data_IF_896062885797
#
_entry.id   IF_896062885797
#
_cell.length_a   1.000
_cell.length_b   1.000
_cell.length_c   1.000
_cell.angle_alpha   90.00
_cell.angle_beta   90.00
_cell.angle_gamma   90.00
#
_symmetry.space_group_name_H-M   'P 1'
#
loop_
_entity.id
_entity.type
_entity.pdbx_description
1 polymer ?
#
# COMPACT_ATOMS: atom_id res chain seq x y z
N UNK A 1 -23.94 24.22 69.57
CA UNK A 1 -25.26 23.21 69.99
C UNK A 1 -25.84 22.84 68.55
N UNK A 2 -25.53 21.42 68.38
CA UNK A 2 -26.11 21.14 67.24
C UNK A 2 -25.31 20.49 65.81
N UNK A 3 -24.35 19.95 65.74
CA UNK A 3 -24.09 18.14 64.79
C UNK A 3 -24.24 18.57 63.46
N UNK A 4 -23.19 18.22 62.87
CA UNK A 4 -23.29 16.91 61.94
C UNK A 4 -24.09 16.36 60.65
N UNK A 5 -23.50 16.78 59.68
CA UNK A 5 -23.86 16.03 58.44
C UNK A 5 -22.14 15.40 58.00
N UNK A 6 -22.35 14.13 57.23
CA UNK A 6 -21.20 13.94 56.60
C UNK A 6 -21.84 13.40 54.94
N UNK A 7 -21.19 13.71 54.23
CA UNK A 7 -21.65 13.50 53.22
C UNK A 7 -20.38 12.78 52.64
N UNK A 8 -20.14 11.40 52.95
CA UNK A 8 -19.03 10.32 52.07
C UNK A 8 -19.28 10.37 50.48
N UNK A 9 -18.29 11.02 49.92
CA UNK A 9 -17.69 10.73 48.66
C UNK A 9 -17.78 9.41 47.94
N UNK A 10 -18.26 8.62 47.17
CA UNK A 10 -17.66 7.15 46.57
C UNK A 10 -16.64 7.55 45.89
N UNK A 11 -15.44 6.36 46.13
CA UNK A 11 -14.05 5.74 45.43
C UNK A 11 -14.71 5.40 43.90
N UNK A 12 -14.26 6.59 43.12
CA UNK A 12 -13.81 6.35 41.81
C UNK A 12 -13.47 5.06 41.59
N UNK A 13 -13.90 3.81 41.17
CA UNK A 13 -13.08 2.84 40.30
C UNK A 13 -12.38 3.27 39.25
N UNK A 14 -11.03 2.98 39.19
CA UNK A 14 -10.11 2.82 38.40
C UNK A 14 -10.22 1.58 37.88
N UNK A 15 -10.63 0.95 36.81
CA UNK A 15 -11.06 -0.28 35.89
C UNK A 15 -9.99 -0.53 35.18
N UNK A 16 -9.04 -1.03 35.19
CA UNK A 16 -8.22 -1.23 34.18
C UNK A 16 -8.44 -1.52 32.80
N UNK A 17 -8.01 -0.65 31.87
CA UNK A 17 -8.81 -0.73 30.60
C UNK A 17 -7.37 -1.26 29.41
N UNK A 18 -6.59 -1.68 29.99
CA UNK A 18 -5.23 -1.83 29.08
C UNK A 18 -5.45 -3.78 28.81
N UNK A 19 -5.97 -4.26 29.05
CA UNK A 19 -6.07 -5.86 28.91
C UNK A 19 -6.97 -6.21 27.56
N UNK A 20 -7.16 -5.73 27.40
CA UNK A 20 -8.38 -6.22 25.91
C UNK A 20 -7.79 -5.53 24.41
N UNK A 21 -6.93 -5.35 24.60
CA UNK A 21 -5.89 -4.51 22.93
C UNK A 21 -4.86 -6.01 22.74
N UNK A 22 -4.43 -6.52 23.73
CA UNK A 22 -3.59 -7.65 23.11
C UNK A 22 -3.86 -9.23 22.88
N UNK A 23 -5.16 -9.28 23.85
CA UNK A 23 -6.12 -10.47 23.20
C UNK A 23 -6.63 -10.54 21.92
N UNK A 24 -7.01 -9.09 21.47
CA UNK A 24 -7.67 -8.87 20.21
C UNK A 24 -6.62 -8.98 18.59
N UNK A 25 -5.61 -8.83 19.01
CA UNK A 25 -4.51 -8.61 18.25
C UNK A 25 -4.20 -10.55 18.08
N UNK A 26 -4.36 -11.49 19.61
CA UNK A 26 -3.45 -12.58 19.18
C UNK A 26 -5.11 -13.21 18.21
N UNK A 27 -6.24 -13.14 18.34
CA UNK A 27 -6.90 -13.71 17.96
C UNK A 27 -7.35 -13.95 16.16
N UNK A 28 -6.54 -12.18 16.18
CA UNK A 28 -6.75 -12.09 14.35
C UNK A 28 -5.18 -13.03 13.64
N UNK A 29 -4.36 -12.84 14.33
CA UNK A 29 -3.38 -13.65 14.02
C UNK A 29 -3.67 -15.17 13.78
N UNK A 30 -4.25 -15.73 14.80
CA UNK A 30 -4.78 -17.13 15.37
C UNK A 30 -6.22 -17.29 13.60
N UNK A 31 -6.47 -16.70 13.43
CA UNK A 31 -7.44 -16.70 12.15
C UNK A 31 -6.64 -16.42 10.75
N UNK A 32 -5.60 -16.20 10.82
CA UNK A 32 -4.98 -16.11 9.70
C UNK A 32 -3.88 -17.24 9.50
N UNK A 33 -4.05 -17.80 10.01
CA UNK A 33 -3.19 -19.14 9.84
C UNK A 33 -4.26 -20.15 9.54
N UNK A 34 -5.41 -20.13 9.65
CA UNK A 34 -6.44 -21.65 9.53
C UNK A 34 -7.30 -21.46 8.20
N UNK A 35 -6.33 -20.71 7.69
CA UNK A 35 -6.65 -20.60 6.08
C UNK A 35 -5.48 -21.33 5.17
N UNK A 36 -4.34 -21.69 6.04
CA UNK A 36 -2.54 -22.47 5.19
C UNK A 36 -3.40 -23.54 4.90
N UNK A 37 -4.10 -23.64 4.02
CA UNK A 37 -4.51 -24.90 3.06
C UNK A 37 -3.63 -24.91 2.30
N UNK A 38 -3.36 -26.85 1.57
CA UNK A 38 -1.79 -26.59 0.64
C UNK A 38 -2.25 -25.20 0.00
N UNK A 39 -1.26 -24.62 -0.16
CA UNK A 39 -0.43 -23.71 -0.72
C UNK A 39 0.12 -24.28 -2.60
N UNK A 40 -1.47 -24.84 -3.15
CA UNK A 40 -0.90 -24.25 -4.87
C UNK A 40 -0.22 -23.46 -5.09
N UNK A 41 0.40 -23.37 -5.26
CA UNK A 41 1.97 -22.16 -5.25
C UNK A 41 1.25 -21.44 -6.08
N UNK A 42 0.42 -20.68 -5.39
CA UNK A 42 0.30 -19.19 -6.09
C UNK A 42 1.38 -18.48 -6.68
N UNK A 43 1.25 -18.17 -8.46
CA UNK A 43 2.46 -17.78 -8.93
C UNK A 43 3.10 -16.20 -8.07
N UNK A 44 4.38 -16.58 -7.54
CA UNK A 44 4.91 -15.47 -7.16
C UNK A 44 4.74 -13.80 -8.03
N UNK A 45 4.42 -13.79 -9.20
CA UNK A 45 3.67 -12.42 -10.12
C UNK A 45 1.96 -12.44 -9.14
N UNK A 46 1.17 -12.91 -9.22
CA UNK A 46 -0.33 -13.09 -8.76
C UNK A 46 -0.04 -12.41 -7.29
N UNK A 47 0.79 -13.17 -6.23
CA UNK A 47 0.86 -12.60 -5.07
C UNK A 47 1.75 -11.38 -5.10
N UNK A 48 2.93 -11.06 -5.84
CA UNK A 48 2.98 -9.11 -6.00
C UNK A 48 2.11 -8.80 -6.60
N UNK A 49 0.96 -9.04 -7.39
CA UNK A 49 -0.01 -7.92 -7.65
C UNK A 49 -1.13 -7.97 -6.69
N UNK A 50 -1.30 -9.00 -5.96
CA UNK A 50 -2.49 -8.81 -4.83
C UNK A 50 -1.93 -8.08 -3.80
N UNK A 51 -0.89 -7.84 -3.67
CA UNK A 51 0.08 -7.66 -2.50
C UNK A 51 0.11 -6.08 -3.12
N UNK A 52 0.78 -5.78 -4.06
CA UNK A 52 0.88 -4.50 -4.58
C UNK A 52 -0.69 -3.76 -4.71
N UNK A 53 -1.62 -4.23 -4.82
CA UNK A 53 -2.83 -3.76 -4.76
C UNK A 53 -3.18 -3.76 -3.67
N UNK A 54 -3.47 -4.83 -2.09
CA UNK A 54 -3.49 -4.91 -1.21
C UNK A 54 -2.65 -3.39 -0.67
N UNK A 55 -1.52 -2.64 -0.67
CA UNK A 55 -0.81 -1.78 -0.47
C UNK A 55 -1.78 -0.44 -0.36
N UNK A 56 -2.10 -0.53 -2.07
CA UNK A 56 -2.19 1.11 -2.45
C UNK A 56 -4.44 1.12 -1.64
N UNK A 57 -5.07 -0.02 -1.78
CA UNK A 57 -5.80 -0.16 -1.17
C UNK A 57 -6.02 0.98 0.69
N UNK A 58 -4.80 0.16 1.16
CA UNK A 58 -4.44 0.81 2.23
C UNK A 58 -3.73 2.19 2.79
N UNK A 59 -3.18 2.60 1.52
CA UNK A 59 -2.90 3.85 1.67
C UNK A 59 -3.96 4.73 1.11
N UNK A 60 -4.76 4.52 0.48
CA UNK A 60 -5.87 5.63 -0.28
C UNK A 60 -6.72 5.45 0.93
N UNK A 61 -7.16 4.75 1.76
CA UNK A 61 -7.97 4.83 3.25
C UNK A 61 -6.90 5.67 4.63
N UNK A 62 -5.74 6.02 4.31
CA UNK A 62 -4.97 6.46 4.80
C UNK A 62 -4.80 8.46 4.08
N UNK A 63 -5.08 8.58 2.93
CA UNK A 63 -4.47 9.81 2.22
C UNK A 63 -5.91 10.76 2.38
N UNK A 64 -7.02 9.91 3.17
CA UNK A 64 -7.90 10.93 3.31
C UNK A 64 -7.71 11.59 4.16
N UNK A 65 -6.80 11.86 5.18
CA UNK A 65 -6.41 12.88 6.06
C UNK A 65 -5.05 13.56 6.16
N UNK A 66 -4.42 14.20 4.78
CA UNK A 66 -3.79 14.93 5.05
C UNK A 66 -3.67 16.45 4.27
N UNK A 67 -3.14 16.98 5.15
CA UNK A 67 -3.56 18.37 4.73
C UNK A 67 -2.25 19.31 3.79
N UNK A 68 -2.72 19.88 3.05
CA UNK A 68 -2.43 20.83 1.73
C UNK A 68 -0.75 20.70 1.90
N UNK A 69 0.11 20.72 1.15
CA UNK A 69 1.72 20.79 0.68
C UNK A 69 1.68 22.30 0.77
N UNK A 70 3.33 22.98 1.82
CA UNK A 70 3.98 24.35 1.37
C UNK A 70 4.50 24.39 -0.46
N UNK A 71 5.11 25.64 -0.92
CA UNK A 71 5.42 25.42 -1.81
C UNK A 71 6.91 24.89 -2.22
N UNK A 72 7.54 24.31 -3.19
CA UNK A 72 8.69 23.79 -2.92
C UNK A 72 10.07 25.14 -2.97
N UNK A 73 11.05 24.56 -1.95
CA UNK A 73 12.01 25.14 -2.36
C UNK A 73 13.35 24.54 -2.52
N UNK A 74 13.71 25.22 -3.95
CA UNK A 74 14.93 24.84 -4.79
C UNK A 74 16.05 24.21 -3.62
N UNK A 75 16.13 23.47 -3.46
CA UNK A 75 17.74 22.63 -2.81
C UNK A 75 18.20 21.66 -3.74
N UNK A 76 19.70 22.00 -3.83
CA UNK A 76 19.82 20.58 -4.88
C UNK A 76 20.24 19.37 -4.35
N UNK A 77 19.85 19.31 -3.29
CA UNK A 77 20.44 18.10 -2.49
C UNK A 77 18.95 17.99 -1.48
N UNK A 78 18.68 16.82 -1.21
CA UNK A 78 17.83 16.23 0.33
C UNK A 78 18.92 16.87 1.01
N UNK A 79 18.53 17.33 2.82
CA UNK A 79 19.16 17.55 3.60
C UNK A 79 20.08 16.34 4.30
N UNK A 80 21.24 16.61 4.21
CA UNK A 80 22.04 15.35 5.13
C UNK A 80 22.26 13.59 3.65
N UNK A 81 21.32 13.99 2.81
CA UNK A 81 22.21 12.84 2.06
C UNK A 81 22.91 13.70 0.89
N UNK A 82 23.23 12.72 -0.17
CA UNK A 82 24.18 12.83 -1.73
C UNK A 82 22.74 13.20 -2.61
N UNK A 83 21.79 12.56 -2.61
CA UNK A 83 20.71 12.18 -3.35
C UNK A 83 20.26 13.56 -3.81
N UNK A 84 19.95 13.84 -5.31
CA UNK A 84 19.06 15.00 -5.78
C UNK A 84 17.71 15.10 -6.21
N UNK A 85 16.96 15.78 -5.85
CA UNK A 85 15.58 15.68 -6.24
C UNK A 85 15.58 15.18 -7.71
N UNK A 86 16.44 15.76 -8.69
CA UNK A 86 16.36 15.23 -10.10
C UNK A 86 16.51 13.94 -10.13
N UNK A 87 17.47 13.18 -9.16
CA UNK A 87 17.31 11.16 -9.53
C UNK A 87 16.37 11.15 -9.21
N UNK A 88 15.67 11.44 -8.18
CA UNK A 88 14.54 10.83 -7.62
C UNK A 88 13.25 11.08 -8.62
N UNK A 89 13.06 12.14 -9.50
CA UNK A 89 12.43 11.95 -10.61
C UNK A 89 12.56 11.23 -12.09
N UNK A 90 14.08 11.03 -12.24
CA UNK A 90 14.33 10.39 -13.36
C UNK A 90 13.73 8.86 -12.96
N UNK A 91 14.49 8.14 -11.39
CA UNK A 91 13.77 6.78 -11.19
C UNK A 91 12.49 6.53 -11.13
N UNK A 92 11.64 7.78 -10.92
CA UNK A 92 10.05 7.85 -11.05
C UNK A 92 9.83 7.56 -12.59
N UNK A 93 10.30 8.11 -13.52
CA UNK A 93 9.95 8.18 -14.74
C UNK A 93 9.83 7.37 -15.09
N UNK A 94 11.31 6.24 -14.75
CA UNK A 94 12.01 5.40 -15.04
C UNK A 94 10.79 3.70 -15.65
N UNK A 95 10.89 3.81 -13.20
CA UNK A 95 10.13 2.42 -13.00
C UNK A 95 8.76 2.41 -13.22
N UNK A 96 8.18 3.54 -13.32
CA UNK A 96 6.81 4.13 -13.51
C UNK A 96 6.20 3.97 -14.43
N UNK A 97 6.26 3.73 -15.31
CA UNK A 97 5.94 3.66 -16.71
C UNK A 97 4.66 3.87 -16.90
N UNK A 98 3.90 2.95 -16.35
CA UNK A 98 2.64 2.56 -16.17
C UNK A 98 1.31 3.57 -15.89
N UNK A 99 1.92 4.48 -15.00
CA UNK A 99 1.34 5.87 -14.43
C UNK A 99 1.56 6.80 -15.42
N UNK A 100 0.33 7.89 -15.15
CA UNK A 100 0.40 9.09 -16.22
C UNK A 100 1.59 10.27 -15.37
N UNK A 101 1.88 11.35 -16.51
CA UNK A 101 2.75 12.44 -16.06
C UNK A 101 1.95 12.88 -14.71
N UNK A 102 0.71 13.10 -14.66
CA UNK A 102 0.28 13.66 -13.67
C UNK A 102 0.80 13.15 -11.83
N UNK A 103 0.13 11.64 -12.17
CA UNK A 103 0.56 10.44 -10.86
C UNK A 103 1.98 10.27 -10.75
N UNK A 104 2.82 10.35 -11.68
CA UNK A 104 4.33 10.66 -11.47
C UNK A 104 4.71 11.72 -10.83
N UNK A 105 3.82 12.54 -10.99
CA UNK A 105 4.43 14.01 -10.46
C UNK A 105 4.02 14.31 -9.10
N UNK A 106 2.72 13.95 -8.82
CA UNK A 106 1.93 13.62 -7.41
C UNK A 106 2.76 12.52 -6.77
N UNK A 107 2.88 11.59 -7.14
CA UNK A 107 4.33 10.43 -6.26
C UNK A 107 5.37 11.51 -6.01
N UNK A 108 6.11 11.70 -6.69
CA UNK A 108 7.17 12.66 -6.74
C UNK A 108 7.15 14.13 -5.23
N UNK A 109 5.63 14.83 -5.92
CA UNK A 109 6.06 15.98 -4.06
C UNK A 109 5.37 15.49 -3.41
N UNK A 110 4.68 14.34 -3.32
CA UNK A 110 4.40 13.67 -2.09
C UNK A 110 5.57 12.98 -1.42
N UNK A 111 6.57 12.35 -2.11
CA UNK A 111 7.90 11.89 -1.71
C UNK A 111 8.87 13.18 -1.26
N UNK A 112 8.95 14.00 -2.04
CA UNK A 112 9.73 14.76 -1.75
C UNK A 112 9.50 15.76 -0.71
N UNK A 113 8.21 16.13 -0.75
CA UNK A 113 7.29 16.41 0.56
C UNK A 113 7.98 16.00 2.54
N UNK A 114 7.91 14.61 1.91
CA UNK A 114 8.14 13.69 3.38
C UNK A 114 9.51 14.12 3.59
N UNK A 115 11.03 13.86 1.96
CA UNK A 115 12.46 13.94 2.58
C UNK A 115 12.66 15.25 3.11
N UNK A 116 11.85 16.09 2.32
CA UNK A 116 12.08 18.05 3.20
C UNK A 116 11.59 17.75 4.98
N UNK A 117 10.77 17.09 5.29
CA UNK A 117 10.19 17.49 6.14
C UNK A 117 11.45 17.03 7.56
N UNK A 118 11.81 17.91 8.33
CA UNK A 118 13.10 18.05 9.42
C UNK A 118 12.40 16.89 10.12
N UNK A 119 11.40 16.57 10.65
CA UNK A 119 11.19 15.54 11.29
C UNK A 119 11.34 13.54 10.78
N UNK A 120 11.79 13.98 9.61
CA UNK A 120 12.20 12.83 8.97
C UNK A 120 13.98 12.71 8.56
N UNK A 121 14.51 13.56 9.19
CA UNK A 121 15.88 13.57 8.89
C UNK A 121 16.63 12.71 9.61
N UNK A 122 16.00 11.74 10.54
CA UNK A 122 16.94 10.35 10.85
C UNK A 122 16.74 9.44 9.69
N UNK A 123 15.13 9.36 9.22
CA UNK A 123 15.29 8.28 8.45
C UNK A 123 15.22 8.48 6.93
N UNK A 124 15.83 9.93 6.58
CA UNK A 124 15.25 9.71 5.39
C UNK A 124 16.12 9.61 4.43
N UNK A 125 17.50 9.01 4.86
CA UNK A 125 18.38 8.63 4.17
C UNK A 125 18.00 6.55 3.73
N UNK A 126 17.30 5.91 4.79
CA UNK A 126 16.87 4.86 4.72
C UNK A 126 15.09 4.79 3.72
N UNK A 127 14.65 5.91 3.97
CA UNK A 127 13.59 6.03 3.02
C UNK A 127 13.78 6.31 1.74
N UNK A 128 14.95 6.88 1.02
CA UNK A 128 15.38 7.27 -0.11
C UNK A 128 16.15 5.79 -0.84
N UNK A 129 16.45 4.65 -0.20
CA UNK A 129 16.84 3.24 0.15
C UNK A 129 16.05 2.78 -0.51
N UNK A 130 15.21 2.30 0.92
CA UNK A 130 13.66 1.74 0.65
C UNK A 130 12.96 2.33 -1.02
N UNK A 131 12.67 3.21 -1.15
CA UNK A 131 11.59 3.84 -2.39
C UNK A 131 12.44 3.34 -3.74
N UNK A 132 14.20 2.97 -3.91
CA UNK A 132 14.68 2.92 -4.97
C UNK A 132 14.44 1.51 -4.53
N UNK A 133 15.06 1.00 -3.92
CA UNK A 133 14.85 -1.19 -4.26
C UNK A 133 13.36 -0.93 -4.81
N UNK A 134 12.39 -0.16 -4.00
CA UNK A 134 10.85 -0.57 -4.16
C UNK A 134 10.99 -0.58 -5.67
N UNK A 135 11.34 0.99 -6.13
CA UNK A 135 10.54 1.43 -7.20
C UNK A 135 11.92 0.03 -8.79
N UNK A 136 12.83 -0.48 -8.37
CA UNK A 136 13.60 -1.34 -9.03
C UNK A 136 12.63 -2.76 -9.04
N UNK A 137 12.49 -3.30 -8.39
CA UNK A 137 11.47 -4.43 -8.23
C UNK A 137 10.49 -4.02 -8.90
N UNK A 138 9.02 -3.07 -8.64
CA UNK A 138 8.25 -2.53 -9.27
C UNK A 138 8.63 -3.01 -10.76
N UNK A 139 9.60 -2.29 -11.35
CA UNK A 139 9.96 -2.37 -13.13
C UNK A 139 10.29 -3.87 -13.30
N UNK A 140 11.20 -4.28 -12.47
CA UNK A 140 11.45 -5.95 -12.56
C UNK A 140 9.81 -6.54 -13.06
N UNK A 141 9.30 -6.72 -11.89
CA UNK A 141 8.03 -6.91 -12.31
C UNK A 141 7.37 -6.67 -13.51
N UNK A 142 7.40 -5.52 -13.66
CA UNK A 142 6.28 -4.99 -14.90
C UNK A 142 7.32 -5.83 -16.43
N UNK A 143 8.41 -5.62 -16.56
CA UNK A 143 9.23 -6.83 -17.36
C UNK A 143 9.14 -7.90 -17.46
N UNK A 144 8.95 -8.37 -16.68
CA UNK A 144 8.58 -10.53 -16.16
C UNK A 144 7.13 -10.19 -17.04
N UNK A 145 6.77 -9.11 -16.62
CA UNK A 145 4.75 -9.62 -16.75
C UNK A 145 4.59 -9.01 -18.74
N UNK A 146 5.26 -8.10 -19.22
CA UNK A 146 5.38 -7.72 -20.26
C UNK A 146 5.75 -9.35 -21.55
N UNK A 147 7.23 -10.09 -20.35
CA UNK A 147 7.72 -10.96 -21.74
C UNK A 147 6.42 -12.11 -21.10
N UNK A 148 5.98 -12.73 -20.31
CA UNK A 148 5.21 -13.47 -20.51
C UNK A 148 4.51 -14.30 -21.94
N UNK A 149 4.89 -15.58 -21.73
CA UNK A 149 4.43 -16.23 -23.32
C UNK A 149 2.41 -16.22 -22.96
N UNK A 150 2.08 -16.50 -24.26
CA UNK A 150 0.40 -16.32 -24.21
C UNK A 150 0.01 -17.44 -23.01
N UNK A 151 0.52 -18.69 -23.34
CA UNK A 151 0.17 -19.84 -22.09
C UNK A 151 0.49 -19.40 -20.67
N UNK A 152 1.74 -18.75 -20.61
CA UNK A 152 1.67 -18.40 -19.04
C UNK A 152 0.95 -17.02 -18.42
N UNK A 153 0.55 -16.15 -19.83
CA UNK A 153 -0.20 -15.01 -19.40
C UNK A 153 -2.16 -15.68 -18.74
N UNK A 154 -2.38 -16.40 -19.79
CA UNK A 154 -3.87 -17.40 -19.86
C UNK A 154 -3.78 -18.50 -18.62
N UNK A 155 -2.70 -19.25 -18.02
CA UNK A 155 -2.26 -19.50 -16.69
C UNK A 155 -2.46 -18.33 -15.33
N UNK A 156 -1.86 -17.35 -15.47
CA UNK A 156 -2.02 -16.01 -14.62
C UNK A 156 -3.35 -15.78 -14.96
N UNK A 157 -4.12 -14.87 -15.82
CA UNK A 157 -5.48 -14.86 -15.47
C UNK A 157 -6.31 -16.16 -14.78
N UNK A 158 -6.20 -17.42 -15.70
CA UNK A 158 -6.80 -18.60 -15.06
C UNK A 158 -6.79 -18.29 -13.41
N UNK A 159 -5.38 -18.20 -12.70
CA UNK A 159 -5.58 -18.53 -11.22
C UNK A 159 -5.97 -17.08 -10.53
N UNK A 160 -5.74 -15.70 -11.14
CA UNK A 160 -6.02 -14.85 -11.08
C UNK A 160 -7.49 -14.96 -10.54
N UNK A 161 -8.53 -15.75 -11.75
CA UNK A 161 -10.07 -15.80 -11.64
C UNK A 161 -10.45 -16.59 -10.43
N UNK A 162 -10.00 -17.53 -9.91
CA UNK A 162 -9.74 -18.26 -8.92
C UNK A 162 -9.22 -17.45 -7.80
N UNK A 163 -8.57 -16.71 -7.13
CA UNK A 163 -7.90 -15.92 -6.78
C UNK A 163 -9.51 -14.61 -6.12
N UNK A 164 -9.80 -13.84 -7.38
CA UNK A 164 -11.03 -12.91 -7.59
C UNK A 164 -12.27 -14.05 -6.49
N UNK A 165 -12.76 -15.17 -7.12
CA UNK A 165 -13.98 -15.56 -6.59
C UNK A 165 -13.91 -16.21 -5.29
N UNK A 166 -12.80 -15.80 -4.81
CA UNK A 166 -12.15 -16.46 -3.08
C UNK A 166 -12.95 -14.83 -2.47
N UNK A 167 -12.77 -13.75 -3.31
CA UNK A 167 -12.58 -12.01 -2.32
C UNK A 167 -13.90 -12.16 -2.14
N UNK A 168 -14.22 -11.07 -1.05
CA UNK A 168 -15.43 -10.36 -0.37
C UNK A 168 -16.01 -9.73 -1.82
N UNK A 169 -17.40 -9.22 -2.55
CA UNK A 169 -17.86 -8.23 -3.31
C UNK A 169 -16.81 -7.18 -3.32
N UNK A 170 -16.82 -6.42 -1.96
CA UNK A 170 -16.27 -5.11 -1.65
C UNK A 170 -14.63 -5.39 -2.14
N UNK A 171 -13.78 -6.43 -1.79
CA UNK A 171 -12.71 -6.20 -2.32
C UNK A 171 -12.90 -6.69 -3.90
N UNK A 172 -12.96 -7.23 -4.17
CA UNK A 172 -13.35 -7.56 -5.75
C UNK A 172 -13.47 -6.17 -6.46
N UNK A 173 -14.14 -5.33 -5.93
CA UNK A 173 -14.98 -4.10 -6.65
C UNK A 173 -13.91 -2.79 -6.30
N UNK A 174 -13.01 -3.24 -5.47
CA UNK A 174 -12.00 -2.33 -4.96
C UNK A 174 -11.06 -3.10 -6.00
N UNK A 175 -10.57 -3.96 -6.14
CA UNK A 175 -10.00 -4.25 -7.08
C UNK A 175 -9.77 -3.79 -8.67
N UNK A 176 -11.18 -4.24 -8.86
CA UNK A 176 -11.68 -3.96 -10.45
C UNK A 176 -11.59 -2.11 -10.38
N UNK A 177 -11.50 -1.28 -9.21
CA UNK A 177 -11.34 0.53 -9.59
C UNK A 177 -9.66 0.22 -9.48
N UNK A 178 -9.25 -0.38 -9.20
CA UNK A 178 -7.60 -0.16 -9.34
C UNK A 178 -7.23 -0.26 -10.66
N UNK A 179 -7.47 -1.65 -10.92
CA UNK A 179 -7.70 -2.22 -12.46
C UNK A 179 -8.05 -0.74 -13.40
N UNK A 180 -9.07 -0.51 -13.63
CA UNK A 180 -10.10 0.69 -14.15
C UNK A 180 -8.86 1.72 -14.01
N UNK A 181 -8.32 2.26 -12.69
CA UNK A 181 -7.58 3.35 -13.00
C UNK A 181 -6.37 3.38 -13.17
N UNK A 182 -5.99 2.13 -13.97
CA UNK A 182 -3.96 1.88 -14.02
C UNK A 182 -3.22 2.04 -12.67
N UNK A 183 -3.46 2.16 -12.40
CA UNK A 183 -2.30 2.06 -11.04
C UNK A 183 -1.61 1.13 -10.27
N UNK A 184 -2.05 -0.44 -10.91
CA UNK A 184 -1.35 -1.60 -10.75
C UNK A 184 -0.12 -1.42 -11.95
N UNK A 185 0.83 -2.05 -11.54
CA UNK A 185 2.18 -2.13 -12.30
C UNK A 185 1.51 -3.57 -13.20
N UNK A 186 0.63 -3.31 -14.07
CA UNK A 186 0.19 -4.39 -14.93
C UNK A 186 0.46 -3.71 -16.76
N UNK A 187 1.05 -4.19 -17.13
CA UNK A 187 1.11 -3.94 -19.15
C UNK A 187 -0.85 -3.75 -19.72
N UNK A 188 -0.88 -3.27 -20.20
CA UNK A 188 -2.35 -2.71 -20.41
C UNK A 188 -3.07 -3.68 -20.67
N UNK A 189 -3.01 -5.17 -21.89
CA UNK A 189 -3.22 -5.69 -22.61
C UNK A 189 -3.60 -6.94 -21.74
N UNK A 190 -2.90 -7.31 -20.52
CA UNK A 190 -2.74 -7.90 -19.41
C UNK A 190 -4.30 -7.49 -18.38
N UNK A 191 -3.98 -6.22 -18.30
CA UNK A 191 -5.16 -5.01 -17.69
C UNK A 191 -6.32 -5.36 -18.14
N UNK A 192 -6.49 -5.41 -18.97
CA UNK A 192 -8.08 -5.30 -20.05
C UNK A 192 -8.42 -7.30 -19.79
N UNK A 193 -7.38 -8.05 -19.66
CA UNK A 193 -7.57 -9.58 -19.08
C UNK A 193 -8.19 -9.43 -18.26
N UNK A 194 -7.38 -9.09 -17.24
CA UNK A 194 -7.58 -8.94 -15.51
C UNK A 194 -9.04 -8.56 -15.03
N UNK A 195 -9.09 -7.49 -15.79
CA UNK A 195 -10.95 -6.48 -15.82
C UNK A 195 -11.47 -7.68 -16.39
N UNK A 196 -11.51 -8.23 -17.38
CA UNK A 196 -12.58 -8.74 -18.24
C UNK A 196 -13.19 -10.01 -17.52
N UNK A 197 -12.37 -10.50 -16.76
CA UNK A 197 -11.89 -11.66 -15.58
C UNK A 197 -12.85 -11.21 -14.26
N UNK A 198 -12.76 -10.03 -13.87
CA UNK A 198 -13.69 -9.47 -12.56
C UNK A 198 -14.99 -9.40 -13.11
N UNK A 199 -15.13 -8.43 -14.41
CA UNK A 199 -16.62 -8.33 -14.88
C UNK A 199 -17.54 -9.45 -15.39
N UNK A 200 -16.98 -10.43 -15.86
CA UNK A 200 -17.45 -12.05 -15.70
C UNK A 200 -17.81 -12.59 -14.54
N UNK A 201 -18.02 -12.19 -13.14
CA UNK A 201 -18.42 -12.97 -12.20
C UNK A 201 -19.83 -12.69 -11.74
#
# INVERSE_FOLDING_TARGET
MICRDAASRPAGFFYNASMSRHLRNGMLVLLLSALAGPAHALDPMLMFLLSAAREVISAAARAERAPALPAPVTTSRYPGTAVEPEHMRSLIDECFTYLSDAQRREIFDSLHAQLMDPKNAAVRGSMIEYFASRAAAVREAQLRLAKLSGPERDRLVTEFKVAVAAMTPEEAEALATLLRQGVLPVPGDLNDQLLAAIDAR
#
